data_IF_970596764063
#
_entry.id   IF_970596764063
#
_cell.length_a   1.000
_cell.length_b   1.000
_cell.length_c   1.000
_cell.angle_alpha   90.00
_cell.angle_beta   90.00
_cell.angle_gamma   90.00
#
_symmetry.space_group_name_H-M   'P 1'
#
loop_
_entity.id
_entity.type
_entity.pdbx_description
1 polymer ?
#
# COMPACT_ATOMS: atom_id res chain seq x y z
N UNK A 1 -44.24 -6.30 -17.85
CA UNK A 1 -43.76 -4.57 -16.98
C UNK A 1 -42.25 -4.92 -16.21
N UNK A 2 -41.52 -3.77 -17.28
CA UNK A 2 -39.75 -3.64 -16.77
C UNK A 2 -39.76 -2.55 -16.24
N UNK A 3 -39.45 -3.24 -14.97
CA UNK A 3 -38.81 -2.26 -13.70
C UNK A 3 -37.69 -1.55 -14.42
N UNK A 4 -36.99 -0.69 -13.79
CA UNK A 4 -36.14 0.20 -13.84
C UNK A 4 -35.24 0.35 -12.59
N UNK A 5 -34.24 -0.34 -12.22
CA UNK A 5 -33.28 -0.03 -10.71
C UNK A 5 -33.79 1.20 -10.01
N UNK A 6 -33.91 1.22 -9.32
CA UNK A 6 -34.31 2.67 -8.02
C UNK A 6 -35.81 3.31 -8.34
N UNK A 7 -36.40 3.27 -9.21
CA UNK A 7 -37.79 3.56 -9.17
C UNK A 7 -38.60 2.77 -8.07
N UNK A 8 -39.84 3.47 -8.07
CA UNK A 8 -40.08 3.26 -6.87
C UNK A 8 -42.12 2.98 -7.96
N UNK A 9 -42.33 1.74 -7.76
CA UNK A 9 -43.31 1.16 -8.11
C UNK A 9 -44.76 1.46 -7.24
N UNK A 10 -45.73 0.98 -7.64
CA UNK A 10 -46.78 0.82 -7.13
C UNK A 10 -47.95 -0.29 -7.36
N UNK A 11 -48.36 -1.41 -6.61
CA UNK A 11 -49.12 -2.18 -7.71
C UNK A 11 -50.48 -2.11 -7.44
N UNK A 12 -51.87 -2.01 -8.02
CA UNK A 12 -52.64 -1.79 -7.92
C UNK A 12 -53.44 -2.97 -8.66
N UNK A 13 -54.23 -3.28 -7.44
CA UNK A 13 -55.43 -4.08 -7.83
C UNK A 13 -56.94 -3.64 -7.55
N UNK A 14 -57.90 -4.51 -8.57
CA UNK A 14 -59.67 -3.79 -8.37
C UNK A 14 -60.17 -5.49 -8.44
N UNK A 15 -61.32 -5.45 -7.87
CA UNK A 15 -61.88 -6.72 -7.65
C UNK A 15 -62.81 -6.87 -8.72
N UNK A 16 -63.41 -8.04 -9.44
CA UNK A 16 -64.57 -8.01 -10.07
C UNK A 16 -65.50 -9.01 -9.59
N UNK A 17 -66.71 -8.99 -9.72
CA UNK A 17 -67.27 -9.94 -9.28
C UNK A 17 -67.92 -10.50 -10.16
N UNK A 18 -68.81 -12.02 -9.90
CA UNK A 18 -69.32 -13.10 -11.21
C UNK A 18 -70.06 -12.39 -12.37
N UNK A 19 -70.44 -11.05 -11.96
CA UNK A 19 -71.30 -10.46 -12.76
C UNK A 19 -70.93 -9.10 -13.62
N UNK A 20 -69.38 -8.83 -13.49
CA UNK A 20 -68.55 -8.34 -13.95
C UNK A 20 -68.71 -7.10 -13.49
N UNK A 21 -69.18 -6.64 -12.50
CA UNK A 21 -68.87 -5.27 -11.74
C UNK A 21 -67.44 -5.19 -11.00
N UNK A 22 -66.96 -4.14 -10.84
CA UNK A 22 -65.99 -3.48 -10.52
C UNK A 22 -65.79 -2.32 -9.14
N UNK A 23 -64.67 -2.86 -8.37
CA UNK A 23 -64.08 -2.31 -7.43
C UNK A 23 -63.25 -1.01 -8.02
N UNK A 24 -63.62 -0.18 -7.07
CA UNK A 24 -62.31 1.26 -7.35
C UNK A 24 -61.17 0.31 -7.29
N UNK A 25 -59.84 1.34 -7.98
CA UNK A 25 -58.49 0.81 -7.76
C UNK A 25 -58.11 0.78 -6.91
N UNK A 26 -57.70 0.07 -5.66
CA UNK A 26 -56.63 0.60 -4.80
C UNK A 26 -54.99 -0.02 -5.11
N UNK A 27 -54.43 1.38 -4.68
CA UNK A 27 -52.94 1.06 -4.79
C UNK A 27 -52.07 0.13 -3.48
N UNK A 28 -50.82 -0.29 -3.42
CA UNK A 28 -50.64 -0.41 -2.56
C UNK A 28 -49.75 0.61 -1.17
N UNK A 29 -50.02 0.12 -0.51
CA UNK A 29 -49.47 0.63 0.71
C UNK A 29 -47.88 1.92 0.69
N UNK A 30 -47.26 1.08 0.11
CA UNK A 30 -45.74 1.04 0.02
C UNK A 30 -45.50 0.58 -0.94
N UNK A 31 -44.25 1.74 -1.79
CA UNK A 31 -44.00 1.31 -3.03
C UNK A 31 -43.02 -0.06 -2.94
N UNK A 32 -42.87 -0.50 -4.03
CA UNK A 32 -42.03 -1.66 -4.47
C UNK A 32 -41.24 -1.57 -4.97
N UNK A 33 -39.77 -1.56 -3.88
CA UNK A 33 -38.69 -0.73 -4.80
C UNK A 33 -38.00 -1.92 -5.47
N UNK A 34 -37.54 -1.92 -6.84
CA UNK A 34 -36.92 -2.88 -7.69
C UNK A 34 -35.19 -2.38 -7.82
N UNK A 35 -34.49 -3.75 -7.39
CA UNK A 35 -33.00 -3.44 -7.37
C UNK A 35 -32.37 -4.41 -7.98
N UNK A 36 -31.82 -4.65 -9.16
CA UNK A 36 -31.47 -5.85 -9.85
C UNK A 36 -29.69 -5.96 -10.21
N UNK A 37 -28.98 -4.79 -9.73
CA UNK A 37 -27.82 -4.75 -10.23
C UNK A 37 -26.82 -5.03 -8.88
N UNK A 38 -26.16 -5.89 -8.97
CA UNK A 38 -25.05 -6.14 -7.72
C UNK A 38 -24.19 -5.19 -7.78
N UNK A 39 -23.71 -4.62 -6.29
CA UNK A 39 -22.30 -3.64 -6.45
C UNK A 39 -21.32 -4.09 -7.33
N UNK A 40 -20.62 -4.09 -7.61
CA UNK A 40 -18.78 -4.21 -8.14
C UNK A 40 -17.77 -3.38 -7.84
N UNK A 41 -16.73 -4.00 -7.75
CA UNK A 41 -15.42 -2.86 -7.17
C UNK A 41 -15.06 -2.38 -8.77
N UNK A 42 -15.33 -0.98 -8.47
CA UNK A 42 -14.52 0.17 -9.53
C UNK A 42 -13.35 0.30 -9.78
N UNK A 43 -12.30 0.42 -8.32
CA UNK A 43 -11.09 0.51 -8.35
C UNK A 43 -10.73 0.44 -7.09
N UNK A 44 -9.42 -0.09 -6.76
CA UNK A 44 -8.64 0.09 -6.03
C UNK A 44 -7.01 1.33 -5.90
N UNK A 45 -7.38 1.85 -4.60
CA UNK A 45 -6.03 2.74 -4.43
C UNK A 45 -6.14 3.19 -3.11
N UNK A 46 -4.64 3.95 -2.65
CA UNK A 46 -4.33 4.97 -1.35
C UNK A 46 -4.59 5.77 -1.28
N UNK A 47 -4.46 6.87 -0.02
CA UNK A 47 -3.88 8.00 -0.10
C UNK A 47 -2.74 8.09 0.50
N UNK A 48 -2.00 7.44 0.56
CA UNK A 48 -0.74 7.01 0.89
C UNK A 48 -0.14 7.35 -0.78
N UNK A 49 0.85 9.03 -0.71
CA UNK A 49 1.49 9.23 -1.61
C UNK A 49 2.81 8.19 -2.19
N UNK A 50 3.28 8.49 -3.43
CA UNK A 50 3.99 7.73 -4.25
C UNK A 50 5.61 7.43 -3.61
N UNK A 51 6.44 6.25 -2.95
CA UNK A 51 7.19 6.47 -2.60
C UNK A 51 7.85 5.46 -1.57
N UNK A 52 8.55 5.12 -1.15
CA UNK A 52 9.35 3.68 -0.62
C UNK A 52 9.20 4.23 0.89
N UNK A 53 8.44 2.99 1.66
CA UNK A 53 8.10 2.60 2.77
C UNK A 53 8.53 1.43 4.29
N UNK A 54 9.27 1.77 4.99
CA UNK A 54 9.92 1.14 5.68
C UNK A 54 8.84 0.00 6.92
N UNK A 55 9.36 -1.00 7.26
CA UNK A 55 8.75 -1.09 8.56
C UNK A 55 8.17 -0.86 9.02
N UNK A 56 6.52 -0.81 9.79
CA UNK A 56 5.93 -0.27 11.09
C UNK A 56 4.82 0.84 10.05
N UNK A 57 5.13 1.31 8.79
CA UNK A 57 4.80 2.26 8.13
C UNK A 57 2.94 2.09 7.65
N UNK A 58 2.24 2.67 8.04
CA UNK A 58 1.03 2.57 7.56
C UNK A 58 0.13 2.76 6.35
N UNK A 59 -0.42 2.26 5.43
CA UNK A 59 -0.61 1.90 4.50
C UNK A 59 -1.99 1.69 4.65
N UNK A 60 -2.97 2.58 3.92
CA UNK A 60 -4.80 2.58 4.14
C UNK A 60 -5.10 2.57 2.70
N UNK A 61 -5.60 1.39 2.20
CA UNK A 61 -6.16 0.66 0.99
C UNK A 61 -7.59 1.00 0.80
N UNK A 62 -7.92 2.37 0.11
CA UNK A 62 -9.34 2.37 -0.34
C UNK A 62 -9.97 1.70 -1.35
N UNK A 63 -10.75 0.17 -1.44
CA UNK A 63 -12.02 -0.45 -2.47
C UNK A 63 -12.88 0.50 -2.70
N UNK A 64 -12.97 1.17 -4.13
CA UNK A 64 -14.06 1.82 -4.69
C UNK A 64 -15.26 0.92 -4.93
N UNK A 65 -16.50 0.75 -4.73
CA UNK A 65 -17.73 -0.22 -5.15
C UNK A 65 -18.47 0.93 -6.50
N UNK A 66 -19.24 0.42 -6.93
CA UNK A 66 -19.85 0.96 -8.30
C UNK A 66 -21.51 1.77 -6.98
N UNK A 67 -21.97 0.97 -6.10
CA UNK A 67 -22.83 1.78 -5.10
C UNK A 67 -22.59 1.45 -3.92
N UNK A 68 -23.04 2.18 -2.87
CA UNK A 68 -22.97 2.06 -1.44
C UNK A 68 -23.16 0.15 -1.19
N UNK A 69 -22.33 -0.13 0.07
CA UNK A 69 -21.85 -1.33 0.88
C UNK A 69 -22.46 -1.11 1.93
N UNK A 70 -22.82 -2.16 2.49
CA UNK A 70 -22.83 -2.53 4.07
C UNK A 70 -22.46 -3.97 3.93
N UNK A 71 -21.42 -4.15 5.11
CA UNK A 71 -20.64 -5.14 5.54
C UNK A 71 -21.23 -5.95 6.50
N UNK A 72 -20.86 -6.97 6.69
CA UNK A 72 -21.42 -7.84 7.85
C UNK A 72 -20.17 -8.31 8.31
N UNK A 73 -19.97 -8.80 9.57
CA UNK A 73 -18.80 -9.48 9.72
C UNK A 73 -17.28 -8.78 9.29
N UNK A 74 -17.39 -7.83 10.27
CA UNK A 74 -16.24 -6.97 9.39
C UNK A 74 -14.47 -7.65 9.97
N UNK A 75 -14.45 -8.14 10.94
CA UNK A 75 -13.16 -8.90 11.54
C UNK A 75 -12.86 -10.24 10.21
N UNK A 76 -13.66 -10.80 9.60
CA UNK A 76 -13.90 -11.68 8.83
C UNK A 76 -13.09 -10.93 7.29
N UNK A 77 -13.38 -9.69 6.68
CA UNK A 77 -13.18 -8.99 5.77
C UNK A 77 -11.73 -8.59 5.26
N UNK A 78 -10.73 -9.34 4.23
CA UNK A 78 -9.37 -8.95 3.94
C UNK A 78 -9.16 -8.98 2.56
N UNK A 79 -7.88 -8.18 2.57
CA UNK A 79 -7.60 -7.95 1.05
C UNK A 79 -6.24 -8.49 1.18
N UNK A 80 -6.21 -9.34 0.60
CA UNK A 80 -4.66 -10.39 0.56
C UNK A 80 -3.66 -9.32 -0.52
N UNK A 81 -2.60 -8.93 -0.29
CA UNK A 81 -1.92 -7.79 -0.85
C UNK A 81 -0.35 -8.84 -0.71
N UNK A 82 0.09 -8.72 -2.30
CA UNK A 82 1.37 -9.05 -2.86
C UNK A 82 2.39 -8.44 -2.16
N UNK A 83 2.88 -8.86 -1.01
CA UNK A 83 4.01 -7.61 -0.58
C UNK A 83 5.82 -8.68 -0.07
N UNK A 84 5.55 -9.50 -1.45
CA UNK A 84 6.99 -10.75 -1.52
C UNK A 84 6.88 -11.68 -1.11
N UNK A 85 8.54 -12.41 -0.65
CA UNK A 85 8.14 -13.65 -0.16
C UNK A 85 6.65 -14.16 0.84
N UNK A 86 6.09 -13.37 1.50
CA UNK A 86 5.21 -13.47 2.15
C UNK A 86 4.04 -12.30 1.81
N UNK A 87 2.70 -13.29 1.46
CA UNK A 87 1.84 -12.34 1.26
C UNK A 87 1.53 -11.59 2.75
N UNK A 88 0.75 -10.39 3.01
CA UNK A 88 0.25 -10.04 3.76
C UNK A 88 -1.67 -9.77 3.27
N UNK A 89 -2.73 -9.55 4.47
CA UNK A 89 -3.91 -9.54 4.67
C UNK A 89 -3.90 -7.89 4.91
N UNK A 90 -4.29 -7.14 3.88
CA UNK A 90 -4.48 -5.92 4.82
C UNK A 90 -6.41 -6.32 5.39
N UNK A 91 -6.61 -5.76 6.07
CA UNK A 91 -7.88 -5.72 7.53
C UNK A 91 -8.73 -4.54 6.61
N UNK A 92 -10.21 -5.04 6.94
CA UNK A 92 -11.06 -4.04 7.05
C UNK A 92 -11.14 -3.47 8.15
N UNK A 93 -11.23 -1.81 7.69
CA UNK A 93 -11.60 -0.74 9.16
C UNK A 93 -12.74 -0.64 9.08
N UNK A 94 -13.17 0.17 8.11
CA UNK A 94 -14.53 1.55 8.21
C UNK A 94 -14.91 1.14 6.53
N UNK A 95 -16.12 1.86 6.43
CA UNK A 95 -16.55 2.12 4.93
C UNK A 95 -18.03 1.63 4.74
N UNK A 96 -18.37 0.96 5.87
CA UNK A 96 -19.98 0.61 5.90
C UNK A 96 -20.52 1.36 5.75
N UNK A 97 -21.96 1.13 4.98
CA UNK A 97 -22.64 2.40 4.60
C UNK A 97 -21.99 3.24 3.29
N UNK A 98 -21.30 3.20 2.75
CA UNK A 98 -20.67 4.24 1.91
C UNK A 98 -20.02 3.10 0.83
N UNK A 99 -19.66 3.89 -0.65
CA UNK A 99 -19.50 3.03 -1.78
C UNK A 99 -17.71 2.93 -1.29
N UNK A 100 -17.28 3.60 -0.69
CA UNK A 100 -15.95 2.88 -0.50
C UNK A 100 -15.42 2.37 1.11
N UNK A 101 -14.69 0.76 0.70
CA UNK A 101 -14.14 0.58 1.92
C UNK A 101 -12.59 0.96 2.53
N UNK A 102 -11.93 1.00 3.22
CA UNK A 102 -11.19 1.11 3.80
C UNK A 102 -10.58 -0.20 4.68
N UNK A 103 -9.34 -0.55 3.89
CA UNK A 103 -8.36 -1.68 4.28
C UNK A 103 -7.10 -0.98 4.94
N UNK A 104 -6.75 -1.85 6.00
CA UNK A 104 -5.24 -0.90 6.66
C UNK A 104 -4.20 -2.41 6.38
N UNK A 105 -2.85 -2.03 5.81
CA UNK A 105 -1.97 -2.58 6.13
C UNK A 105 -0.99 -2.01 6.92
N UNK A 106 -0.02 -2.90 8.06
CA UNK A 106 0.82 -2.10 8.35
C UNK A 106 2.56 -3.28 8.08
N UNK A 107 3.63 -2.12 7.42
CA UNK A 107 4.85 -3.14 6.28
C UNK A 107 4.92 -3.82 7.65
N UNK A 108 5.93 -5.20 7.57
CA UNK A 108 6.02 -6.05 8.31
C UNK A 108 7.32 -6.03 8.14
N UNK A 109 8.44 -6.63 8.94
CA UNK A 109 9.53 -7.03 8.71
C UNK A 109 9.88 -8.46 7.54
N UNK A 110 10.74 -8.42 6.26
CA UNK A 110 10.85 -9.28 5.29
C UNK A 110 9.94 -8.79 4.20
N UNK A 111 8.58 -7.60 4.11
CA UNK A 111 7.82 -7.47 3.56
C UNK A 111 8.78 -7.26 2.27
N UNK A 112 8.26 -7.51 1.20
CA UNK A 112 9.17 -6.20 -0.12
C UNK A 112 8.45 -6.08 -1.37
N UNK A 113 8.16 -5.74 -1.62
CA UNK A 113 7.35 -5.31 -3.19
C UNK A 113 8.10 -3.61 -3.94
N UNK A 114 8.40 -3.81 -4.90
CA UNK A 114 8.47 -3.01 -6.00
C UNK A 114 7.69 -2.45 -6.53
N UNK A 115 6.23 -2.12 -5.95
CA UNK A 115 5.12 -2.24 -6.34
C UNK A 115 3.79 -2.81 -5.73
N UNK A 116 3.62 -2.23 -4.70
CA UNK A 116 2.31 -2.86 -3.62
C UNK A 116 1.51 -2.68 -4.44
N UNK A 117 0.73 -3.97 -4.66
CA UNK A 117 -0.73 -4.64 -5.30
C UNK A 117 -1.31 -5.84 -4.49
N UNK A 118 -2.44 -6.03 -4.66
CA UNK A 118 -3.43 -6.82 -4.02
C UNK A 118 -2.63 -8.50 -5.18
N UNK A 119 -2.83 -9.50 -4.51
CA UNK A 119 -2.07 -10.74 -4.70
C UNK A 119 -3.07 -11.47 -6.44
N UNK A 120 -4.47 -10.94 -6.54
CA UNK A 120 -4.96 -11.17 -7.49
C UNK A 120 -6.22 -10.69 -7.67
N UNK A 121 -7.29 -10.84 -8.43
CA UNK A 121 -8.36 -10.54 -8.97
C UNK A 121 -9.46 -11.01 -7.79
N UNK A 122 -9.54 -12.23 -7.10
CA UNK A 122 -9.71 -12.81 -6.04
C UNK A 122 -9.51 -12.53 -4.63
N UNK A 123 -8.43 -10.97 -4.61
CA UNK A 123 -7.77 -11.04 -3.27
C UNK A 123 -8.91 -11.05 -1.90
N UNK A 124 -9.87 -10.14 -2.59
CA UNK A 124 -10.73 -9.64 -1.71
C UNK A 124 -11.85 -10.99 -1.44
N UNK A 125 -11.38 -10.58 -0.04
CA UNK A 125 -12.50 -12.30 0.83
C UNK A 125 -13.38 -11.77 1.73
N UNK A 126 -14.38 -12.33 2.33
CA UNK A 126 -15.12 -12.12 3.05
C UNK A 126 -15.43 -13.27 4.23
N UNK A 127 -14.55 -14.24 4.22
CA UNK A 127 -15.07 -15.29 5.03
C UNK A 127 -16.52 -15.56 5.17
N UNK A 128 -17.40 -15.76 6.77
CA UNK A 128 -18.50 -15.77 6.82
C UNK A 128 -19.20 -14.55 6.93
N UNK A 129 -18.28 -13.46 6.41
CA UNK A 129 -19.19 -11.78 6.16
C UNK A 129 -19.92 -12.26 5.04
N UNK A 130 -20.11 -10.92 4.53
CA UNK A 130 -20.62 -10.12 3.42
C UNK A 130 -20.64 -8.98 3.48
N UNK A 131 -20.34 -8.66 2.04
CA UNK A 131 -20.97 -6.75 1.44
C UNK A 131 -21.62 -7.04 0.53
N UNK A 132 -22.63 -6.51 0.62
CA UNK A 132 -23.87 -6.49 0.02
C UNK A 132 -24.39 -4.77 -0.10
N UNK A 133 -25.49 -4.93 -0.94
CA UNK A 133 -26.10 -3.10 -1.00
C UNK A 133 -27.82 -3.64 0.18
N UNK A 134 -28.26 -2.39 0.17
CA UNK A 134 -29.93 -2.11 1.27
C UNK A 134 -30.59 -3.38 0.79
N UNK A 135 -30.57 -3.76 -0.30
CA UNK A 135 -31.50 -4.54 -1.06
C UNK A 135 -31.15 -5.71 -1.20
N UNK A 136 -29.88 -6.46 -0.28
CA UNK A 136 -29.53 -7.63 -0.32
C UNK A 136 -28.98 -8.15 -1.69
N UNK A 137 -28.29 -7.32 -2.69
CA UNK A 137 -27.65 -8.09 -3.48
C UNK A 137 -26.36 -8.09 -3.38
N UNK A 138 -25.67 -9.26 -3.36
CA UNK A 138 -24.47 -9.44 -2.78
C UNK A 138 -23.51 -8.64 -4.04
N UNK A 139 -22.45 -8.33 -3.49
CA UNK A 139 -21.53 -7.18 -4.45
C UNK A 139 -20.97 -9.10 -5.08
N UNK A 140 -20.32 -8.09 -6.19
CA UNK A 140 -19.02 -9.14 -7.15
C UNK A 140 -17.79 -8.29 -6.99
N UNK A 141 -17.03 -9.73 -5.54
CA UNK A 141 -15.63 -8.94 -5.35
C UNK A 141 -14.95 -9.15 -6.05
N UNK A 142 -15.00 -9.27 -7.67
CA UNK A 142 -13.84 -9.53 -8.56
C UNK A 142 -13.28 -8.21 -8.88
N UNK A 143 -11.62 -8.16 -8.27
CA UNK A 143 -11.26 -6.62 -8.25
C UNK A 143 -10.99 -6.70 -9.92
N UNK A 144 -10.35 -5.21 -10.17
CA UNK A 144 -9.44 -4.99 -11.68
C UNK A 144 -8.45 -5.66 -12.02
N UNK A 145 -8.12 -5.97 -13.27
CA UNK A 145 -7.39 -6.59 -13.83
C UNK A 145 -5.46 -5.65 -12.77
N UNK A 146 -4.50 -6.40 -12.25
CA UNK A 146 -3.19 -5.52 -11.90
C UNK A 146 -2.85 -4.73 -13.49
N UNK A 147 -2.37 -3.88 -12.50
CA UNK A 147 -1.09 -2.91 -13.41
C UNK A 147 -2.19 -1.83 -14.17
N UNK A 148 -3.40 -2.07 -14.11
CA UNK A 148 -4.28 -1.30 -14.83
C UNK A 148 -4.51 0.05 -13.85
N UNK A 149 -4.82 1.73 -14.21
CA UNK A 149 -5.12 2.70 -13.96
C UNK A 149 -6.40 2.41 -12.35
N UNK A 150 -6.72 1.29 -12.55
CA UNK A 150 -8.07 1.36 -11.54
C UNK A 150 -7.42 -0.14 -10.30
N UNK A 151 -6.53 -0.50 -10.12
CA UNK A 151 -5.82 -0.92 -9.69
C UNK A 151 -5.16 -0.53 -8.52
N UNK A 152 -4.48 -1.39 -7.41
CA UNK A 152 -3.63 -0.46 -6.46
C UNK A 152 -2.20 0.05 -7.26
N UNK A 153 -1.17 -0.74 -7.68
CA UNK A 153 0.00 -0.36 -8.26
C UNK A 153 -0.28 0.39 -9.69
N UNK A 154 -1.23 0.28 -10.27
CA UNK A 154 -1.34 1.17 -11.52
C UNK A 154 -1.76 2.44 -10.85
N UNK A 155 -2.01 2.73 -9.64
CA UNK A 155 -2.59 4.05 -9.56
C UNK A 155 -1.77 4.38 -8.44
N UNK A 156 -1.10 4.26 -7.95
CA UNK A 156 -0.35 4.28 -7.19
C UNK A 156 1.40 3.40 -7.41
N UNK A 157 2.53 4.25 -7.18
CA UNK A 157 3.86 3.45 -7.31
C UNK A 157 4.48 3.81 -5.47
N UNK A 158 4.06 2.66 -4.74
CA UNK A 158 4.11 2.50 -3.08
C UNK A 158 5.26 1.27 -3.55
N UNK A 159 6.37 1.32 -2.88
CA UNK A 159 7.59 0.25 -2.61
C UNK A 159 7.41 0.16 -1.54
N UNK A 160 7.62 -1.00 -0.86
CA UNK A 160 7.72 -2.11 0.26
C UNK A 160 8.86 -1.97 0.02
N UNK A 161 10.23 -1.53 1.26
CA UNK A 161 11.15 -2.14 1.73
C UNK A 161 11.70 -2.05 2.63
N UNK A 162 12.33 -3.55 3.06
CA UNK A 162 12.19 -3.90 4.71
C UNK A 162 13.71 -4.09 4.98
N UNK A 163 14.84 -4.32 4.05
CA UNK A 163 16.05 -3.86 3.82
C UNK A 163 16.79 -3.04 4.46
N UNK A 164 17.52 -3.13 5.54
CA UNK A 164 18.35 -1.92 5.91
C UNK A 164 19.72 -2.40 4.92
N UNK A 165 20.12 -1.26 4.86
CA UNK A 165 21.47 -0.80 3.79
C UNK A 165 22.85 -1.63 4.57
N UNK A 166 23.75 -2.19 3.87
CA UNK A 166 25.12 -2.79 4.61
C UNK A 166 25.33 -1.25 5.03
N UNK A 167 25.79 -1.93 6.28
CA UNK A 167 26.75 -1.12 7.57
C UNK A 167 28.57 -1.14 6.75
N UNK A 168 28.42 0.36 6.32
CA UNK A 168 29.89 -0.10 5.53
C UNK A 168 31.03 0.50 6.62
N UNK A 169 32.14 -0.28 6.43
CA UNK A 169 33.39 -1.22 7.01
C UNK A 169 35.02 -0.33 6.74
N UNK A 170 35.62 0.49 7.94
CA UNK A 170 36.83 1.03 7.45
C UNK A 170 37.60 0.00 7.65
N UNK A 171 38.61 -0.34 6.63
CA UNK A 171 39.77 -0.93 5.70
C UNK A 171 41.23 -0.65 6.31
N UNK A 172 40.85 0.91 5.19
CA UNK A 172 42.44 1.57 5.83
C UNK A 172 42.26 2.79 5.99
N UNK A 173 43.05 3.22 7.63
CA UNK A 173 43.83 2.55 7.70
C UNK A 173 43.32 1.33 8.84
N UNK A 174 44.02 0.46 8.74
CA UNK A 174 43.43 -0.47 9.83
C UNK A 174 43.01 -0.40 11.28
N UNK A 175 42.33 -0.84 11.83
CA UNK A 175 41.76 -0.48 13.64
C UNK A 175 43.18 -0.49 14.16
N UNK A 176 44.05 -0.07 15.52
CA UNK A 176 44.86 -0.03 15.99
C UNK A 176 45.93 -0.01 15.47
N UNK A 177 46.24 0.06 14.25
CA UNK A 177 47.29 0.01 14.02
C UNK A 177 48.51 1.65 14.27
N UNK A 178 49.59 1.10 14.34
CA UNK A 178 50.47 2.79 14.15
C UNK A 178 50.75 2.83 12.78
N UNK A 179 50.08 4.57 12.41
CA UNK A 179 50.73 5.26 11.29
C UNK A 179 51.96 5.45 11.18
N UNK A 180 52.72 5.26 10.33
CA UNK A 180 54.77 5.67 10.28
C UNK A 180 54.03 7.13 9.75
N UNK A 181 53.20 7.43 8.79
CA UNK A 181 53.05 8.99 8.02
C UNK A 181 51.51 9.12 8.40
N UNK A 182 51.28 10.32 8.13
CA UNK A 182 49.85 11.10 8.42
C UNK A 182 49.11 10.11 7.00
N UNK A 183 47.99 10.09 7.88
CA UNK A 183 47.08 9.54 7.58
C UNK A 183 45.87 10.90 6.60
N UNK A 184 46.29 10.21 5.03
CA UNK A 184 45.80 11.56 4.52
C UNK A 184 44.16 10.50 3.29
N UNK A 185 44.15 9.45 3.45
CA UNK A 185 42.57 8.94 2.89
C UNK A 185 42.29 7.38 3.85
N UNK A 186 41.28 7.54 4.30
CA UNK A 186 40.24 6.45 4.87
C UNK A 186 39.60 6.01 3.68
N UNK A 187 39.74 4.72 3.74
CA UNK A 187 39.30 3.78 2.25
C UNK A 187 38.40 2.57 3.42
N UNK A 188 37.44 2.03 2.37
CA UNK A 188 36.41 0.71 3.14
C UNK A 188 35.62 -0.02 1.94
N UNK A 189 35.10 -0.58 2.67
CA UNK A 189 33.72 -1.42 1.67
C UNK A 189 32.29 -0.56 2.61
N UNK A 190 31.48 -1.03 1.38
CA UNK A 190 29.86 -0.54 1.72
C UNK A 190 28.89 -1.36 0.66
N UNK A 191 27.13 -1.25 1.07
CA UNK A 191 26.99 -1.15 0.02
C UNK A 191 26.99 -0.29 -1.43
N UNK A 192 26.95 -0.66 -2.65
CA UNK A 192 26.62 0.08 -3.68
C UNK A 192 26.00 0.80 -4.01
N UNK A 193 26.32 2.18 -4.37
CA UNK A 193 25.93 3.84 -4.65
C UNK A 193 25.31 4.10 -2.87
N UNK A 194 25.90 3.46 -1.73
CA UNK A 194 25.95 4.31 -0.72
C UNK A 194 26.58 5.64 -0.22
N UNK A 195 25.75 6.67 0.07
CA UNK A 195 26.61 8.00 0.80
C UNK A 195 27.15 7.41 1.90
N UNK A 196 28.66 7.41 1.87
CA UNK A 196 29.34 7.64 3.29
C UNK A 196 29.69 8.68 3.94
N UNK A 197 29.72 8.27 5.39
CA UNK A 197 30.13 9.73 6.29
C UNK A 197 31.17 9.03 6.39
N UNK A 198 32.04 10.25 6.62
CA UNK A 198 33.50 9.46 7.61
C UNK A 198 33.46 10.72 8.72
N UNK A 199 33.99 10.08 10.27
CA UNK A 199 33.25 11.39 11.33
C UNK A 199 34.84 10.86 12.11
N UNK A 200 36.00 11.98 12.77
CA UNK A 200 36.37 11.60 13.75
C UNK A 200 35.56 12.47 15.43
N UNK A 201 35.59 11.69 16.26
CA UNK A 201 34.38 12.06 17.41
C UNK A 201 33.23 12.38 16.56
N UNK A 202 32.28 13.30 17.14
CA UNK A 202 31.44 14.12 16.20
C UNK A 202 31.70 14.86 15.02
N UNK A 203 32.69 15.00 14.91
CA UNK A 203 32.80 16.05 13.24
C UNK A 203 33.17 15.53 12.22
N UNK A 204 32.31 15.61 11.33
CA UNK A 204 32.34 15.13 10.08
C UNK A 204 33.55 15.58 9.43
N UNK A 205 34.52 14.54 8.32
CA UNK A 205 36.02 15.03 8.31
C UNK A 205 35.93 14.59 6.42
N UNK A 206 34.87 14.28 6.14
CA UNK A 206 34.55 13.72 5.23
C UNK A 206 33.13 13.02 4.33
N UNK A 207 33.13 12.89 3.05
CA UNK A 207 31.40 12.02 2.73
C UNK A 207 32.07 11.72 1.39
N UNK A 208 31.95 10.59 0.70
CA UNK A 208 31.83 9.96 -1.02
C UNK A 208 30.60 9.15 -0.93
N UNK A 209 30.77 8.86 -1.84
CA UNK A 209 29.00 7.77 -3.04
C UNK A 209 30.30 6.26 -3.04
N UNK A 210 29.99 5.59 -2.64
CA UNK A 210 30.97 4.11 -2.63
C UNK A 210 30.33 3.76 -4.33
N UNK A 211 31.57 3.67 -4.97
CA UNK A 211 31.46 2.96 -6.11
C UNK A 211 32.15 1.26 -6.53
N UNK A 212 30.68 0.57 -7.11
CA UNK A 212 30.38 -0.42 -6.45
C UNK A 212 30.33 -0.54 -4.90
N UNK A 213 31.09 -1.84 -4.79
CA UNK A 213 31.43 -2.29 -3.09
C UNK A 213 32.08 -1.25 -2.36
N UNK A 214 32.95 -0.62 -3.26
CA UNK A 214 34.19 0.01 -2.40
C UNK A 214 34.07 1.61 -2.42
N UNK A 215 34.61 1.85 -1.34
CA UNK A 215 34.48 3.62 -0.93
C UNK A 215 35.96 4.23 -0.59
N UNK A 216 36.35 5.11 -1.30
CA UNK A 216 37.54 6.27 -0.26
C UNK A 216 37.70 7.64 -0.19
N UNK A 217 37.75 8.09 0.84
CA UNK A 217 37.52 9.71 1.05
C UNK A 217 39.02 9.79 1.73
N UNK A 218 39.45 11.01 0.47
CA UNK A 218 40.35 11.22 0.61
C UNK A 218 40.27 13.14 1.70
N UNK A 219 41.06 12.83 2.81
CA UNK A 219 40.64 14.18 3.62
C UNK A 219 41.62 15.42 3.50
N UNK A 220 41.04 16.11 3.68
CA UNK A 220 40.87 17.88 3.16
C UNK A 220 42.40 18.08 4.13
N UNK A 221 42.21 17.46 5.18
CA UNK A 221 43.84 17.29 5.72
C UNK A 221 44.65 16.61 6.72
N UNK A 222 45.04 16.10 6.37
CA UNK A 222 45.48 14.59 6.48
C UNK A 222 46.00 14.63 8.41
N UNK A 223 45.30 13.51 8.95
CA UNK A 223 45.93 13.34 10.46
C UNK A 223 46.67 12.92 10.71
N UNK A 224 47.51 14.02 11.67
CA UNK A 224 49.11 14.10 11.84
C UNK A 224 48.96 13.24 13.56
N UNK A 225 50.08 13.55 14.16
CA UNK A 225 50.46 12.60 15.38
C UNK A 225 49.19 12.68 16.33
N UNK A 226 48.44 12.01 16.78
CA UNK A 226 47.28 12.33 17.82
C UNK A 226 46.57 10.38 17.50
N UNK A 227 45.51 10.50 18.62
CA UNK A 227 44.88 8.83 18.67
C UNK A 227 43.39 9.60 18.40
N UNK A 228 42.94 9.01 17.00
CA UNK A 228 41.71 9.23 16.91
C UNK A 228 40.79 8.08 16.68
N UNK A 229 39.20 8.49 16.67
CA UNK A 229 38.50 7.15 16.69
C UNK A 229 37.44 7.52 15.51
N UNK A 230 37.63 6.85 14.44
CA UNK A 230 37.16 6.90 13.05
C UNK A 230 35.80 6.20 13.35
N UNK A 231 34.84 6.72 12.57
CA UNK A 231 33.60 5.99 12.67
C UNK A 231 32.88 6.49 11.12
N UNK A 232 32.22 5.80 10.70
CA UNK A 232 31.44 5.56 9.23
C UNK A 232 30.12 5.50 9.60
N UNK A 233 29.42 5.86 8.75
CA UNK A 233 27.54 5.26 8.56
C UNK A 233 27.63 5.38 6.98
N UNK A 234 26.73 4.89 6.28
CA UNK A 234 26.10 4.74 5.27
C UNK A 234 24.53 5.43 5.37
N UNK A 235 24.08 6.08 3.83
CA UNK A 235 22.87 6.12 3.95
C UNK A 235 22.20 5.45 2.32
N UNK A 236 21.73 4.69 1.63
CA UNK A 236 20.79 4.90 0.21
C UNK A 236 20.76 6.01 0.05
N UNK A 237 20.87 6.50 -1.46
CA UNK A 237 20.08 7.35 -2.06
C UNK A 237 18.58 7.23 -1.90
N UNK A 238 17.81 8.36 -1.62
CA UNK A 238 16.56 7.49 -1.51
C UNK A 238 16.06 7.59 -3.02
N UNK A 239 15.29 6.56 -3.02
CA UNK A 239 14.51 6.06 -4.82
C UNK A 239 13.59 7.66 -5.36
N UNK A 240 13.42 8.44 -4.52
CA UNK A 240 12.11 9.04 -4.86
C UNK A 240 12.04 9.57 -5.84
N UNK A 241 12.72 10.10 -6.90
CA UNK A 241 12.73 10.60 -7.95
C UNK A 241 13.03 10.37 -9.68
N UNK A 242 13.36 9.33 -9.87
CA UNK A 242 13.27 8.56 -11.26
C UNK A 242 11.90 8.34 -11.68
N UNK A 243 10.66 8.07 -11.26
CA UNK A 243 9.40 7.94 -12.03
C UNK A 243 8.63 9.18 -11.93
N UNK A 244 9.04 10.37 -12.86
CA UNK A 244 8.36 11.65 -13.39
C UNK A 244 8.58 11.87 -14.66
N UNK A 245 8.01 11.43 -15.42
CA UNK A 245 7.61 11.38 -16.75
C UNK A 245 6.49 11.08 -17.20
#
# INVERSE_FOLDING_TARGET
>A
MTGVTGNSYYGCVQGQDAVGLTSAWVSSAAAILVDTVAPVVSSVTSTKADGAYPVGTVIDINVLFSKTVIVTSPGQIGLLLETGSTDRTATYVSGSNSNTLLFRYTVQAGDNSSDLQYQSTSALTVGTGSIKDSANSVADLTLPATGLATSLGGSKAIVVDTIDPIAPVISAPINASYQTAAVSAVSGSSEANAVIELRSGSTVIGSTTAVGTSWSITLASPLSDGSYSLRNSSRLRDFGSEYGD
#
